data_IF_895216097341
#
_entry.id   IF_895216097341
#
_cell.length_a   1.000
_cell.length_b   1.000
_cell.length_c   1.000
_cell.angle_alpha   90.00
_cell.angle_beta   90.00
_cell.angle_gamma   90.00
#
_symmetry.space_group_name_H-M   'P 1'
#
loop_
_entity.id
_entity.type
_entity.pdbx_description
1 polymer ?
#
# COMPACT_ATOMS: atom_id res chain seq x y z
N UNK A 1 14.20 22.98 30.88
CA UNK A 1 14.75 23.25 29.42
C UNK A 1 14.20 21.59 28.53
N UNK A 2 14.06 20.64 28.92
CA UNK A 2 13.24 19.68 28.83
C UNK A 2 11.75 19.97 28.41
N UNK A 3 10.87 21.12 28.59
CA UNK A 3 9.17 21.63 28.80
C UNK A 3 9.06 22.33 27.43
N UNK A 4 10.41 22.76 26.80
CA UNK A 4 10.31 23.74 25.88
C UNK A 4 10.92 22.77 24.74
N UNK A 5 11.68 21.84 24.79
CA UNK A 5 11.92 20.83 23.72
C UNK A 5 10.64 19.99 23.24
N UNK A 6 9.76 19.73 24.68
CA UNK A 6 8.37 19.16 24.65
C UNK A 6 7.97 19.87 23.75
N UNK A 7 7.56 20.96 23.99
CA UNK A 7 6.80 21.77 23.62
C UNK A 7 7.01 22.07 21.90
N UNK A 8 7.95 22.00 21.29
CA UNK A 8 8.26 22.47 20.07
C UNK A 8 7.92 21.07 19.48
N UNK A 9 8.53 19.94 19.99
CA UNK A 9 7.81 18.84 19.20
C UNK A 9 6.43 18.34 19.19
N UNK A 10 5.66 18.82 19.96
CA UNK A 10 4.37 18.93 19.79
C UNK A 10 3.75 20.05 19.02
N UNK A 11 4.19 21.13 18.39
CA UNK A 11 4.28 21.79 17.72
C UNK A 11 4.14 21.27 15.91
N UNK A 12 5.03 20.69 16.45
CA UNK A 12 6.08 19.72 14.92
C UNK A 12 5.00 18.80 14.57
N UNK A 13 4.72 17.62 15.82
CA UNK A 13 3.51 16.57 15.30
C UNK A 13 2.52 17.36 15.01
N UNK A 14 1.75 18.51 15.48
CA UNK A 14 0.22 18.83 15.12
C UNK A 14 0.85 19.20 13.60
N UNK A 15 1.70 19.84 13.45
CA UNK A 15 1.83 20.31 11.59
C UNK A 15 2.06 19.11 10.91
N UNK A 16 2.52 17.84 11.05
CA UNK A 16 2.67 16.84 10.62
C UNK A 16 1.37 16.19 10.25
N UNK A 17 0.41 16.08 11.14
CA UNK A 17 -1.34 15.32 11.12
C UNK A 17 -2.04 16.12 10.38
N UNK A 18 -2.00 17.62 10.32
CA UNK A 18 -2.22 18.70 9.08
C UNK A 18 -1.72 18.37 7.37
N UNK A 19 -0.71 18.29 7.66
CA UNK A 19 -0.13 18.09 6.19
C UNK A 19 -0.81 16.60 5.53
N UNK A 20 -0.14 15.47 6.65
CA UNK A 20 -1.06 14.39 6.46
C UNK A 20 -2.63 14.43 5.84
N UNK A 21 -3.68 14.58 6.62
CA UNK A 21 -4.67 15.10 6.49
C UNK A 21 -5.15 15.62 4.52
N UNK A 22 -4.11 16.63 4.50
CA UNK A 22 -3.94 17.25 2.90
C UNK A 22 -3.40 16.63 1.80
N UNK A 23 -2.88 15.61 2.54
CA UNK A 23 -2.24 14.71 0.66
C UNK A 23 -3.03 13.91 1.13
N UNK A 24 -3.84 13.05 1.76
CA UNK A 24 -4.49 12.07 1.59
C UNK A 24 -5.85 12.62 1.14
N UNK A 25 -6.29 14.04 1.33
CA UNK A 25 -7.55 14.43 0.78
C UNK A 25 -7.04 15.00 -0.82
N UNK A 26 -5.78 15.67 -1.26
CA UNK A 26 -5.38 15.56 -2.50
C UNK A 26 -5.26 14.70 -3.30
N UNK A 27 -5.16 13.31 -2.53
CA UNK A 27 -5.01 12.15 -3.05
C UNK A 27 -6.46 11.58 -3.51
N UNK A 28 -7.20 11.96 -2.63
CA UNK A 28 -8.41 11.27 -3.22
C UNK A 28 -9.19 12.16 -4.71
N UNK A 29 -8.91 13.32 -4.79
CA UNK A 29 -9.87 14.22 -5.56
C UNK A 29 -8.63 13.85 -7.01
N UNK A 30 -7.65 13.86 -6.64
CA UNK A 30 -6.91 13.89 -8.32
C UNK A 30 -6.45 12.18 -9.06
N UNK A 31 -7.23 11.42 -8.37
CA UNK A 31 -7.13 10.30 -8.48
C UNK A 31 -5.83 9.81 -9.42
N UNK A 32 -4.49 9.89 -9.15
CA UNK A 32 -3.69 9.22 -10.13
C UNK A 32 -3.20 8.25 -10.73
N UNK A 33 -3.11 8.06 -11.82
CA UNK A 33 -2.71 6.50 -12.32
C UNK A 33 -2.01 5.93 -11.88
N UNK A 34 -1.65 4.61 -11.28
CA UNK A 34 -0.11 4.34 -10.76
C UNK A 34 0.35 3.92 -11.82
N UNK A 35 1.82 4.64 -12.27
CA UNK A 35 2.60 4.09 -13.02
C UNK A 35 3.54 2.90 -12.42
N UNK A 36 3.96 2.40 -11.38
CA UNK A 36 4.29 1.35 -11.36
C UNK A 36 3.94 0.96 -10.11
N UNK A 37 3.97 -0.18 -10.10
CA UNK A 37 3.45 -1.42 -8.60
C UNK A 37 4.55 -1.37 -7.79
N UNK A 38 4.53 -1.41 -6.60
CA UNK A 38 5.23 -1.77 -5.53
C UNK A 38 5.52 -3.50 -5.46
N UNK A 39 6.76 -4.24 -5.89
CA UNK A 39 6.70 -5.31 -5.96
C UNK A 39 7.30 -6.18 -4.31
N UNK A 40 6.01 -6.78 -4.03
CA UNK A 40 6.56 -7.19 -2.26
C UNK A 40 5.82 -8.90 -2.63
N UNK A 41 6.72 -9.33 -1.46
CA UNK A 41 6.22 -10.63 -1.61
C UNK A 41 5.02 -11.11 -1.10
N UNK A 42 4.03 -10.40 -0.59
CA UNK A 42 2.50 -11.05 -0.16
C UNK A 42 1.55 -11.11 -1.73
N UNK A 43 0.78 -12.32 -1.05
CA UNK A 43 -0.23 -12.15 -2.52
C UNK A 43 -0.78 -10.65 -3.04
N UNK A 44 -1.50 -10.24 -1.95
CA UNK A 44 -1.95 -8.94 -2.30
C UNK A 44 -1.60 -7.98 -3.09
N UNK A 45 0.18 -8.13 -3.17
CA UNK A 45 0.42 -7.08 -3.98
C UNK A 45 0.06 -7.36 -5.75
N UNK A 46 0.16 -8.78 -5.90
CA UNK A 46 -0.09 -9.31 -6.89
C UNK A 46 -1.18 -9.02 -7.52
N UNK A 47 -2.32 -8.58 -7.09
CA UNK A 47 -3.56 -8.34 -7.60
C UNK A 47 -3.84 -6.68 -8.12
N UNK A 48 -4.95 -6.78 -8.55
CA UNK A 48 -5.05 -5.13 -9.51
C UNK A 48 -5.69 -4.29 -8.53
N UNK A 49 -5.23 -3.23 -8.63
CA UNK A 49 -6.11 -1.92 -8.39
C UNK A 49 -6.59 -1.13 -9.71
N UNK A 50 -7.86 -1.07 -9.02
CA UNK A 50 -8.81 -1.58 -8.14
C UNK A 50 -8.96 -2.87 -8.08
N UNK A 51 -9.13 -3.95 -7.10
CA UNK A 51 -9.46 -5.13 -6.25
C UNK A 51 -11.05 -5.17 -6.87
N UNK A 52 -11.20 -6.49 -7.68
CA UNK A 52 -12.88 -7.39 -8.38
C UNK A 52 -13.27 -7.28 -6.59
N UNK A 53 -14.70 -7.51 -6.85
CA UNK A 53 -15.77 -7.82 -5.93
C UNK A 53 -14.95 -9.33 -5.55
N UNK A 54 -14.53 -10.19 -6.36
CA UNK A 54 -14.39 -11.36 -6.26
C UNK A 54 -12.89 -11.26 -7.09
N UNK A 55 -11.86 -11.17 -6.16
CA UNK A 55 -10.22 -11.00 -6.01
C UNK A 55 -9.46 -12.13 -6.84
N UNK A 56 -10.18 -13.10 -6.21
CA UNK A 56 -9.75 -14.64 -6.57
C UNK A 56 -10.16 -15.97 -7.06
N UNK A 57 -10.48 -16.21 -8.35
CA UNK A 57 -10.91 -17.36 -8.86
C UNK A 57 -10.40 -18.64 -8.32
N UNK A 58 -9.45 -18.99 -7.77
CA UNK A 58 -9.16 -20.11 -7.14
C UNK A 58 -8.18 -19.89 -6.01
N UNK A 59 -8.24 -20.72 -5.01
CA UNK A 59 -7.37 -20.56 -3.65
C UNK A 59 -5.77 -20.32 -4.68
N UNK A 60 -4.99 -19.34 -4.05
CA UNK A 60 -3.69 -19.35 -4.33
C UNK A 60 -3.13 -20.61 -3.29
N UNK A 61 -1.86 -21.50 -4.21
CA UNK A 61 -1.37 -22.61 -3.67
C UNK A 61 -0.14 -22.56 -3.01
N UNK A 62 0.33 -21.50 -1.76
CA UNK A 62 1.62 -21.06 -1.25
C UNK A 62 2.71 -22.61 -1.26
N UNK A 63 3.28 -22.88 -2.83
CA UNK A 63 4.45 -23.47 -2.60
C UNK A 63 5.95 -22.99 -3.07
N UNK A 64 6.53 -22.63 -2.01
CA UNK A 64 7.72 -22.51 -1.40
C UNK A 64 8.56 -23.12 -2.51
N UNK A 65 8.03 -23.66 -3.31
CA UNK A 65 9.66 -24.07 -4.61
C UNK A 65 9.19 -23.51 -6.10
N UNK A 66 10.19 -22.79 -6.11
CA UNK A 66 10.67 -22.01 -7.28
C UNK A 66 10.82 -22.70 -8.36
N UNK A 67 9.96 -23.30 -9.15
CA UNK A 67 9.98 -23.79 -10.94
C UNK A 67 8.83 -23.97 -11.40
N UNK A 68 7.89 -24.45 -10.35
CA UNK A 68 6.62 -24.93 -11.39
C UNK A 68 5.48 -24.08 -11.38
N UNK A 69 5.37 -23.34 -10.37
CA UNK A 69 4.44 -22.72 -10.34
C UNK A 69 4.04 -22.13 -11.64
N UNK A 70 4.50 -21.40 -12.76
CA UNK A 70 4.44 -20.60 -13.88
C UNK A 70 3.63 -21.55 -15.29
N UNK A 71 3.82 -22.67 -14.86
CA UNK A 71 3.02 -23.66 -15.95
C UNK A 71 1.45 -23.83 -15.61
N UNK A 72 1.14 -23.65 -14.46
CA UNK A 72 -0.03 -24.18 -13.96
C UNK A 72 -1.47 -23.30 -13.85
N UNK A 73 -1.05 -21.80 -14.10
CA UNK A 73 -1.85 -21.27 -13.57
C UNK A 73 -2.20 -20.38 -15.06
N UNK A 74 -1.87 -21.14 -16.02
CA UNK A 74 -2.05 -20.91 -18.29
C UNK A 74 -3.36 -21.86 -18.41
N UNK A 75 -3.85 -22.62 -17.66
CA UNK A 75 -4.64 -23.86 -18.49
C UNK A 75 -6.21 -23.50 -17.23
#
# INVERSE_FOLDING_TARGET
CWNSISSMGSMISLNSMIFLIFIILESLISKRMLLFKFNQSSLEWLNFLPPLDHSHLEIPLLIKNLNLKSILIKF
#
